data_IF_355514287145
#
_entry.id   IF_355514287145
#
_cell.length_a   1.000
_cell.length_b   1.000
_cell.length_c   1.000
_cell.angle_alpha   90.00
_cell.angle_beta   90.00
_cell.angle_gamma   90.00
#
_symmetry.space_group_name_H-M   'P 1'
#
loop_
_entity.id
_entity.type
_entity.pdbx_description
1 polymer ?
#
# COMPACT_ATOMS: atom_id res chain seq x y z
N UNK A 1 -39.33 36.73 27.93
CA UNK A 1 -38.75 35.47 27.90
C UNK A 1 -39.17 34.95 26.04
N UNK A 2 -37.69 35.26 25.31
CA UNK A 2 -36.10 34.75 26.08
C UNK A 2 -36.36 33.58 25.91
N UNK A 3 -35.41 32.72 25.36
CA UNK A 3 -34.71 31.60 24.79
C UNK A 3 -36.22 30.84 24.44
N UNK A 4 -35.43 30.35 22.75
CA UNK A 4 -35.07 28.65 22.74
C UNK A 4 -34.72 29.88 21.09
N UNK A 5 -33.23 30.19 21.00
CA UNK A 5 -32.73 30.07 19.91
C UNK A 5 -31.80 29.21 19.50
N UNK A 6 -30.98 28.36 18.52
CA UNK A 6 -30.05 26.79 18.99
C UNK A 6 -30.02 25.58 19.72
N UNK A 7 -30.48 24.86 18.71
CA UNK A 7 -29.97 23.26 19.03
C UNK A 7 -30.82 22.18 17.70
N UNK A 8 -30.12 22.74 16.86
CA UNK A 8 -30.80 21.33 15.36
C UNK A 8 -30.12 21.45 14.53
N UNK A 9 -28.83 22.32 14.39
CA UNK A 9 -27.95 21.74 13.25
C UNK A 9 -26.88 20.69 13.87
N UNK A 10 -27.86 19.37 13.91
CA UNK A 10 -25.91 18.37 14.24
C UNK A 10 -25.89 17.94 12.84
N UNK A 11 -24.55 18.36 12.54
CA UNK A 11 -24.01 18.20 11.60
C UNK A 11 -23.97 16.80 10.96
N UNK A 12 -24.74 16.52 9.69
CA UNK A 12 -24.44 15.08 9.34
C UNK A 12 -23.36 15.22 8.61
N UNK A 13 -22.16 14.40 9.84
CA UNK A 13 -20.62 13.96 9.41
C UNK A 13 -20.92 12.95 9.01
N UNK A 14 -20.71 13.00 7.54
CA UNK A 14 -21.23 11.66 7.28
C UNK A 14 -19.96 10.72 7.55
N UNK A 15 -20.21 9.56 8.00
CA UNK A 15 -19.27 8.18 8.70
C UNK A 15 -18.34 8.06 7.32
N UNK A 16 -17.31 8.01 8.30
CA UNK A 16 -16.32 7.68 6.97
C UNK A 16 -16.59 6.47 6.43
N UNK A 17 -16.31 6.90 4.79
CA UNK A 17 -16.66 5.42 3.88
C UNK A 17 -15.48 4.55 4.69
N UNK A 18 -15.90 3.15 4.94
CA UNK A 18 -15.20 2.53 4.56
C UNK A 18 -14.57 2.04 3.14
N UNK A 19 -13.34 1.60 2.76
CA UNK A 19 -13.14 0.83 1.36
C UNK A 19 -14.49 0.19 1.26
N UNK A 20 -15.35 0.20 0.17
CA UNK A 20 -16.05 -0.88 -0.35
C UNK A 20 -15.98 -2.37 -0.20
N UNK A 21 -17.12 -3.14 0.28
CA UNK A 21 -16.43 -4.81 0.27
C UNK A 21 -15.76 -5.65 -0.63
N UNK A 22 -15.61 -4.98 -1.55
CA UNK A 22 -14.38 -4.75 -2.86
C UNK A 22 -14.44 -3.72 -3.19
N UNK A 23 -13.06 -3.89 -3.85
CA UNK A 23 -12.08 -2.44 -4.12
C UNK A 23 -11.44 -2.99 -5.36
N UNK A 24 -10.96 -2.28 -6.64
CA UNK A 24 -10.48 -2.27 -7.58
C UNK A 24 -9.49 -1.29 -8.34
N UNK A 25 -8.34 -0.73 -7.64
CA UNK A 25 -7.80 0.37 -8.30
C UNK A 25 -7.08 0.28 -9.47
N UNK A 26 -6.84 0.86 -10.40
CA UNK A 26 -6.09 0.13 -12.21
C UNK A 26 -4.98 1.96 -12.16
N UNK A 27 -4.12 1.10 -12.78
CA UNK A 27 -2.85 2.21 -12.62
C UNK A 27 -2.04 1.76 -13.62
N UNK A 28 -1.66 3.26 -14.70
CA UNK A 28 -0.58 3.07 -15.49
C UNK A 28 0.84 3.51 -14.84
N UNK A 29 1.71 2.43 -15.50
CA UNK A 29 3.22 2.88 -15.05
C UNK A 29 3.71 3.77 -15.94
N UNK A 30 4.67 4.88 -15.62
CA UNK A 30 4.97 5.91 -17.01
C UNK A 30 6.56 6.20 -16.18
N UNK A 31 7.34 6.34 -17.73
CA UNK A 31 8.50 6.42 -17.63
C UNK A 31 8.84 8.24 -16.92
N UNK A 32 9.71 8.85 -16.55
CA UNK A 32 9.63 10.47 -16.44
C UNK A 32 9.40 11.35 -17.91
N UNK A 33 9.72 10.63 -19.11
CA UNK A 33 9.09 11.16 -20.30
C UNK A 33 7.32 11.55 -20.42
N UNK A 34 6.87 10.52 -19.89
CA UNK A 34 4.76 10.40 -20.34
C UNK A 34 4.80 9.04 -20.70
N UNK A 35 5.89 8.08 -21.32
CA UNK A 35 6.31 7.25 -22.10
C UNK A 35 5.56 5.47 -21.07
N UNK A 36 4.21 5.27 -21.31
CA UNK A 36 3.60 4.28 -20.66
C UNK A 36 4.75 2.86 -20.75
N UNK A 37 5.03 2.30 -19.29
CA UNK A 37 5.85 1.10 -19.43
C UNK A 37 5.17 0.18 -18.98
N UNK A 38 3.79 -0.02 -18.63
CA UNK A 38 2.89 -0.96 -18.14
C UNK A 38 1.76 -0.43 -17.12
N UNK A 39 1.17 -1.70 -16.29
CA UNK A 39 -0.26 -1.55 -15.78
C UNK A 39 0.13 -2.05 -14.28
N UNK A 40 -0.53 -1.44 -13.59
CA UNK A 40 -0.48 -1.89 -11.89
C UNK A 40 -2.17 -2.44 -11.70
N UNK A 41 -2.64 -3.26 -10.94
CA UNK A 41 -4.04 -2.78 -10.45
C UNK A 41 -3.60 -3.55 -8.59
N UNK A 42 -4.60 -2.74 -8.08
CA UNK A 42 -4.59 -3.31 -6.20
C UNK A 42 -6.09 -3.73 -6.27
N UNK A 43 -6.13 -4.75 -6.04
CA UNK A 43 -7.68 -5.44 -5.19
C UNK A 43 -7.87 -5.25 -3.95
N UNK A 44 -8.57 -5.21 -2.96
CA UNK A 44 -9.10 -5.85 -1.75
C UNK A 44 -10.39 -6.20 -2.09
N UNK A 45 -10.77 -6.78 -0.91
CA UNK A 45 -12.43 -7.86 -0.81
C UNK A 45 -12.19 -8.31 0.33
N UNK A 46 -13.40 -7.96 1.64
CA UNK A 46 -13.50 -8.28 2.54
C UNK A 46 -13.82 -10.15 2.35
N UNK A 47 -13.56 -10.63 2.96
CA UNK A 47 -13.87 -12.16 3.21
C UNK A 47 -14.21 -12.85 4.69
N UNK A 48 -15.20 -13.08 5.10
CA UNK A 48 -15.86 -13.14 6.61
C UNK A 48 -15.29 -11.37 7.37
N UNK A 49 -14.44 -11.84 8.29
CA UNK A 49 -13.96 -11.16 9.12
C UNK A 49 -12.30 -10.75 9.13
N UNK A 50 -12.18 -11.17 7.71
CA UNK A 50 -10.88 -10.53 6.95
C UNK A 50 -11.14 -9.85 5.84
N UNK A 51 -9.52 -9.82 5.64
CA UNK A 51 -9.29 -9.38 3.75
C UNK A 51 -8.72 -10.14 3.29
N UNK A 52 -8.95 -9.69 2.09
CA UNK A 52 -8.09 -10.63 0.58
C UNK A 52 -7.46 -9.45 0.22
N UNK A 53 -6.31 -8.72 -0.02
CA UNK A 53 -5.47 -7.92 -0.65
C UNK A 53 -4.53 -8.73 -1.63
N UNK A 54 -4.57 -7.88 -2.93
CA UNK A 54 -4.10 -8.62 -4.21
C UNK A 54 -3.16 -7.33 -4.55
N UNK A 55 -1.97 -7.33 -5.32
CA UNK A 55 -1.42 -6.14 -6.33
C UNK A 55 -0.42 -7.08 -7.24
N UNK A 56 -0.94 -6.78 -8.55
CA UNK A 56 -0.34 -7.21 -9.82
C UNK A 56 0.35 -5.62 -10.36
N UNK A 57 1.47 -6.01 -11.13
CA UNK A 57 2.67 -5.39 -11.83
C UNK A 57 2.85 -5.84 -13.17
N UNK A 58 2.46 -5.45 -14.02
CA UNK A 58 3.44 -5.73 -15.47
C UNK A 58 3.80 -4.69 -15.84
N UNK A 59 4.76 -4.64 -16.16
CA UNK A 59 6.03 -3.40 -16.90
C UNK A 59 6.96 -3.61 -17.41
N UNK A 60 7.41 -2.83 -18.51
CA UNK A 60 8.68 -3.05 -19.56
C UNK A 60 9.65 -2.04 -19.19
N UNK A 61 10.62 -2.27 -18.79
CA UNK A 61 11.53 -1.63 -18.51
C UNK A 61 12.94 -1.78 -19.87
N UNK A 62 13.29 -0.44 -20.60
CA UNK A 62 14.59 -0.98 -21.01
C UNK A 62 15.48 -2.06 -21.16
N UNK A 63 15.43 -3.08 -21.45
CA UNK A 63 16.08 -4.32 -21.57
C UNK A 63 15.48 -5.46 -20.53
N UNK A 64 14.60 -5.14 -19.41
CA UNK A 64 13.90 -6.13 -18.92
C UNK A 64 12.21 -5.90 -18.18
N UNK A 65 11.87 -7.21 -18.15
CA UNK A 65 10.82 -6.76 -17.69
C UNK A 65 10.55 -7.09 -16.35
N UNK A 66 9.31 -6.78 -15.41
CA UNK A 66 8.84 -6.41 -14.27
C UNK A 66 7.20 -7.23 -13.76
N UNK A 67 7.84 -8.00 -13.43
CA UNK A 67 6.23 -8.81 -13.31
C UNK A 67 6.12 -9.00 -12.00
N UNK A 68 5.05 -8.81 -10.78
CA UNK A 68 5.14 -8.77 -9.59
C UNK A 68 3.49 -9.34 -9.40
N UNK A 69 3.19 -10.59 -9.10
CA UNK A 69 1.95 -10.42 -8.28
C UNK A 69 2.20 -10.89 -6.53
N UNK A 70 1.05 -10.29 -6.09
CA UNK A 70 1.90 -10.21 -4.41
C UNK A 70 -0.38 -10.76 -4.04
N UNK A 71 -0.16 -11.29 -3.25
CA UNK A 71 -1.25 -11.86 -2.41
C UNK A 71 -1.55 -11.86 -0.74
N UNK A 72 -2.08 -11.05 -0.42
CA UNK A 72 -2.09 -10.98 1.38
C UNK A 72 -3.64 -11.34 2.15
N UNK A 73 -3.43 -12.21 3.23
CA UNK A 73 -4.60 -12.31 3.92
C UNK A 73 -4.45 -11.68 4.96
N UNK A 74 -5.42 -11.04 5.47
CA UNK A 74 -5.62 -10.18 6.86
C UNK A 74 -6.77 -10.30 7.73
N UNK A 75 -6.34 -10.14 9.30
CA UNK A 75 -7.74 -9.98 10.04
C UNK A 75 -7.92 -8.91 9.83
N UNK A 76 -9.47 -8.19 10.39
CA UNK A 76 -9.61 -6.99 10.62
C UNK A 76 -8.39 -5.94 11.72
N UNK A 77 -8.43 -5.00 11.07
CA UNK A 77 -7.38 -4.32 11.78
C UNK A 77 -6.39 -4.19 10.80
N UNK A 78 -6.17 -5.02 9.75
CA UNK A 78 -5.11 -5.61 9.01
C UNK A 78 -3.87 -6.10 9.13
N UNK A 79 -4.32 -6.67 10.60
CA UNK A 79 -3.41 -7.88 10.60
C UNK A 79 -3.00 -9.39 10.18
N UNK A 80 -1.86 -9.26 9.30
CA UNK A 80 -1.54 -10.43 8.05
C UNK A 80 -1.68 -11.22 8.94
N UNK A 81 -2.28 -12.38 8.47
CA UNK A 81 -1.94 -13.97 8.72
C UNK A 81 -1.60 -14.93 7.19
N UNK A 82 -1.01 -14.12 6.05
CA UNK A 82 -0.40 -14.57 5.48
C UNK A 82 -0.05 -13.46 3.92
N UNK A 83 1.27 -13.78 3.30
CA UNK A 83 1.53 -13.31 2.15
C UNK A 83 2.61 -14.40 1.22
N UNK A 84 1.31 -14.29 0.10
CA UNK A 84 2.26 -14.70 -1.06
C UNK A 84 3.20 -13.52 -2.01
N UNK A 85 4.35 -13.88 -2.54
CA UNK A 85 5.26 -13.13 -3.42
C UNK A 85 5.19 -13.79 -4.06
N UNK A 86 5.17 -13.69 -5.38
CA UNK A 86 5.61 -14.03 -7.04
C UNK A 86 6.16 -13.04 -7.72
N UNK A 87 7.39 -13.08 -8.17
CA UNK A 87 7.83 -11.67 -8.82
C UNK A 87 9.00 -12.23 -9.78
N UNK A 88 8.82 -11.25 -10.58
CA UNK A 88 10.14 -11.52 -12.07
C UNK A 88 10.78 -10.18 -12.13
N UNK A 89 11.95 -9.88 -12.12
CA UNK A 89 12.40 -8.56 -12.27
C UNK A 89 13.60 -9.10 -13.43
N UNK A 90 13.60 -9.03 -14.46
CA UNK A 90 14.74 -9.44 -15.56
C UNK A 90 14.69 -10.57 -15.24
N UNK A 91 15.99 -11.18 -14.71
CA UNK A 91 16.59 -12.52 -14.39
C UNK A 91 16.76 -13.24 -13.35
N UNK A 92 15.84 -11.86 -12.18
CA UNK A 92 15.70 -12.55 -11.15
C UNK A 92 14.36 -12.85 -10.66
N UNK A 93 13.79 -13.93 -10.81
CA UNK A 93 12.64 -14.69 -10.04
C UNK A 93 12.09 -15.31 -8.71
N UNK A 94 11.26 -15.34 -8.10
CA UNK A 94 10.89 -15.85 -7.22
C UNK A 94 9.85 -16.05 -6.60
N UNK A 95 9.23 -17.08 -5.78
CA UNK A 95 7.89 -17.35 -5.08
C UNK A 95 8.35 -17.40 -3.42
N UNK A 96 7.49 -16.87 -3.00
CA UNK A 96 7.79 -16.88 -1.51
C UNK A 96 6.17 -16.36 -0.61
N UNK A 97 6.26 -17.04 0.72
CA UNK A 97 5.32 -17.47 1.58
C UNK A 97 5.77 -16.76 2.64
N UNK A 98 5.06 -16.16 3.35
CA UNK A 98 5.18 -15.88 4.63
C UNK A 98 3.70 -15.60 5.74
N UNK A 99 4.33 -16.90 6.29
CA UNK A 99 2.74 -16.88 7.75
C UNK A 99 3.15 -16.41 8.73
N UNK A 100 2.26 -15.74 9.39
CA UNK A 100 2.21 -15.00 10.81
C UNK A 100 1.50 -16.04 11.88
N UNK A 101 2.33 -16.27 12.60
CA UNK A 101 1.52 -16.58 14.25
C UNK A 101 1.92 -16.09 14.96
N UNK A 102 0.64 -15.08 15.47
CA UNK A 102 0.80 -14.25 16.89
C UNK A 102 0.70 -14.77 17.79
N UNK A 103 0.54 -16.12 18.36
CA UNK A 103 0.83 -16.65 19.45
C UNK A 103 1.79 -17.22 19.53
N UNK A 104 2.77 -17.31 19.24
CA UNK A 104 4.33 -17.45 18.77
C UNK A 104 5.03 -16.25 18.59
N UNK A 105 4.14 -15.53 18.21
CA UNK A 105 5.09 -13.79 18.07
C UNK A 105 5.91 -14.16 16.95
N UNK A 106 5.55 -15.01 16.09
CA UNK A 106 6.82 -15.09 15.02
C UNK A 106 5.52 -15.36 13.45
N UNK A 107 7.02 -14.27 12.44
CA UNK A 107 6.99 -14.75 11.00
C UNK A 107 7.33 -15.71 10.77
N UNK A 108 7.08 -16.65 9.47
CA UNK A 108 7.75 -17.65 8.93
C UNK A 108 7.94 -18.06 7.66
N UNK A 109 8.75 -17.06 7.00
CA UNK A 109 9.06 -17.05 5.62
C UNK A 109 9.76 -18.41 4.73
N UNK A 110 8.92 -18.79 3.82
CA UNK A 110 9.52 -19.78 2.68
C UNK A 110 10.11 -19.39 1.86
N UNK A 111 10.55 -19.86 0.92
CA UNK A 111 10.85 -19.97 -0.88
C UNK A 111 10.29 -20.97 -1.13
N UNK A 112 8.91 -21.04 -2.29
CA UNK A 112 8.23 -22.21 -2.62
C UNK A 112 9.19 -22.54 -3.91
N UNK A 113 9.13 -23.74 -3.89
CA UNK A 113 9.75 -24.82 -5.30
C UNK A 113 11.24 -25.66 -4.33
N UNK A 114 11.35 -25.69 -3.05
CA UNK A 114 12.33 -25.97 -2.83
C UNK A 114 13.44 -25.23 -2.06
N UNK A 115 13.49 -23.98 -1.51
CA UNK A 115 14.08 -22.90 -1.36
C UNK A 115 14.27 -23.21 0.45
N UNK A 116 14.81 -22.18 0.83
CA UNK A 116 15.15 -22.02 2.15
C UNK A 116 13.87 -21.75 3.35
N UNK A 117 13.80 -21.80 4.40
CA UNK A 117 12.70 -21.66 5.56
C UNK A 117 13.43 -20.69 6.57
N UNK A 118 13.03 -19.59 6.85
CA UNK A 118 13.36 -18.55 8.03
C UNK A 118 12.05 -18.35 9.05
N UNK A 119 12.45 -17.87 10.28
CA UNK A 119 11.53 -17.62 10.94
C UNK A 119 12.06 -16.00 11.59
N UNK A 120 11.52 -15.12 11.55
CA UNK A 120 11.70 -13.79 12.02
C UNK A 120 10.69 -13.18 13.28
N UNK A 121 10.68 -12.66 14.33
CA UNK A 121 10.17 -12.19 15.62
C UNK A 121 8.88 -11.02 15.10
N UNK A 122 7.67 -11.17 14.99
CA UNK A 122 7.07 -10.53 14.52
C UNK A 122 5.74 -10.45 15.60
N UNK A 123 5.75 -9.02 15.82
CA UNK A 123 4.25 -8.35 16.59
C UNK A 123 3.11 -9.17 16.37
N UNK A 124 1.96 -9.35 17.77
CA UNK A 124 0.38 -9.84 18.10
C UNK A 124 0.32 -9.56 16.56
N UNK A 125 0.10 -7.78 15.86
CA UNK A 125 -0.44 -7.55 14.63
C UNK A 125 0.55 -7.10 13.72
N UNK A 126 1.27 -7.94 13.31
CA UNK A 126 2.06 -7.56 12.10
C UNK A 126 1.37 -7.53 10.71
N UNK A 127 1.47 -6.54 10.32
CA UNK A 127 1.42 -5.90 8.34
C UNK A 127 2.58 -6.41 7.38
N UNK A 128 2.15 -7.04 6.75
CA UNK A 128 2.80 -7.02 5.12
C UNK A 128 2.69 -5.59 4.69
N UNK A 129 3.25 -5.44 3.78
CA UNK A 129 2.84 -4.27 2.51
C UNK A 129 1.85 -3.53 2.14
N UNK A 130 0.88 -5.18 1.99
CA UNK A 130 -0.43 -4.82 1.27
C UNK A 130 -1.32 -4.14 2.33
N UNK A 131 -1.37 -4.73 3.51
CA UNK A 131 -2.13 -4.87 4.46
C UNK A 131 -1.68 -3.50 5.22
N UNK A 132 -0.15 -3.18 5.54
CA UNK A 132 -0.35 -1.54 5.96
C UNK A 132 -0.54 -0.50 5.20
N UNK A 133 -0.73 -0.80 3.40
CA UNK A 133 -1.22 0.56 2.68
C UNK A 133 -2.26 0.54 3.31
N UNK A 134 -3.51 -0.48 3.06
CA UNK A 134 -4.71 -0.25 3.58
C UNK A 134 -4.99 0.24 5.20
N UNK A 135 -4.31 -0.04 6.13
CA UNK A 135 -3.97 0.11 7.20
C UNK A 135 -3.66 1.80 7.15
N UNK A 136 -2.76 2.17 6.60
CA UNK A 136 -2.83 3.94 6.34
C UNK A 136 -4.16 4.31 6.04
N UNK A 137 -4.51 3.93 4.73
CA UNK A 137 -5.55 4.72 4.32
C UNK A 137 -6.32 4.82 5.54
N UNK A 138 -7.44 3.96 5.83
CA UNK A 138 -7.90 3.81 7.34
C UNK A 138 -7.85 4.66 8.63
N UNK A 139 -6.04 4.74 8.84
CA UNK A 139 -5.62 5.73 9.73
C UNK A 139 -5.60 7.33 9.19
N UNK A 140 -5.46 7.77 7.64
CA UNK A 140 -5.60 8.77 7.13
C UNK A 140 -7.04 9.29 7.08
N UNK A 141 -8.12 8.15 7.02
CA UNK A 141 -9.30 8.65 6.86
C UNK A 141 -10.27 8.65 8.22
N UNK A 142 -9.23 8.79 9.42
CA UNK A 142 -9.56 9.23 10.57
C UNK A 142 -8.85 10.64 11.26
N UNK A 143 -7.70 11.28 9.97
CA UNK A 143 -7.01 12.40 10.27
C UNK A 143 -5.61 11.65 10.83
N UNK A 144 -5.22 10.64 11.17
CA UNK A 144 -4.20 10.36 11.99
C UNK A 144 -2.80 9.35 10.47
N UNK A 145 -1.64 9.64 11.00
CA UNK A 145 -0.54 9.59 10.29
C UNK A 145 -0.02 8.47 11.33
N UNK A 146 0.01 7.53 10.78
CA UNK A 146 0.88 6.04 11.73
C UNK A 146 2.45 6.29 12.16
N UNK A 147 2.67 6.20 13.38
CA UNK A 147 3.95 6.33 13.70
C UNK A 147 5.00 5.11 13.16
N UNK A 148 6.40 4.98 12.93
CA UNK A 148 7.44 4.67 12.22
C UNK A 148 6.92 3.07 12.68
N UNK A 149 6.95 1.95 12.35
CA UNK A 149 6.24 0.98 12.40
C UNK A 149 7.12 -0.30 11.59
N UNK A 150 7.27 -2.00 12.16
CA UNK A 150 8.03 -2.64 11.21
C UNK A 150 6.56 -3.27 10.57
N UNK A 151 7.32 -3.48 8.95
CA UNK A 151 5.98 -3.93 7.95
C UNK A 151 6.84 -5.41 7.13
N UNK A 152 6.50 -5.91 6.84
CA UNK A 152 6.85 -7.91 6.55
C UNK A 152 6.84 -7.45 4.89
N UNK A 153 7.82 -8.03 4.15
CA UNK A 153 8.13 -8.03 2.93
C UNK A 153 9.17 -8.79 2.13
N UNK A 154 9.17 -10.43 2.91
CA UNK A 154 10.15 -11.36 2.66
C UNK A 154 11.52 -10.94 3.32
N UNK A 155 11.28 -9.77 4.26
CA UNK A 155 12.09 -9.21 5.26
C UNK A 155 11.62 -8.54 6.11
N UNK A 156 11.85 -7.73 7.03
CA UNK A 156 11.61 -6.69 7.98
C UNK A 156 12.04 -5.58 7.96
N UNK A 157 10.84 -4.66 7.03
CA UNK A 157 11.41 -3.62 6.53
C UNK A 157 11.24 -2.14 8.05
N UNK A 158 11.70 -1.47 8.33
CA UNK A 158 11.23 -0.18 9.00
C UNK A 158 10.21 1.02 8.11
N UNK A 159 9.12 1.34 8.44
CA UNK A 159 8.45 1.91 7.35
C UNK A 159 8.24 3.39 8.76
N UNK A 160 8.80 4.56 7.95
CA UNK A 160 8.44 5.74 8.49
C UNK A 160 7.67 6.65 6.93
N UNK A 161 6.47 7.37 7.44
CA UNK A 161 6.12 8.62 6.84
C UNK A 161 6.07 9.80 7.28
N UNK A 162 6.42 10.99 6.54
CA UNK A 162 6.21 12.30 6.73
C UNK A 162 5.39 13.07 5.76
N UNK A 163 4.37 13.48 6.23
CA UNK A 163 3.11 14.23 5.60
C UNK A 163 4.03 15.22 5.06
N UNK A 164 3.96 15.90 4.07
CA UNK A 164 4.52 16.50 3.06
C UNK A 164 3.86 17.82 2.74
N UNK A 165 3.00 17.76 1.59
CA UNK A 165 2.45 19.06 1.74
C UNK A 165 0.58 18.13 0.80
N UNK A 166 0.10 19.48 0.98
CA UNK A 166 -1.31 19.79 -0.21
C UNK A 166 -1.03 19.98 -1.36
N UNK A 167 -1.30 19.30 -2.24
CA UNK A 167 -1.29 19.96 -4.08
C UNK A 167 -1.73 19.52 -4.52
N UNK A 168 -2.01 20.62 -5.77
CA UNK A 168 -2.35 19.76 -7.18
C UNK A 168 -1.84 19.06 -7.93
N UNK A 169 -1.92 17.74 -8.52
CA UNK A 169 -1.24 16.76 -8.99
C UNK A 169 -1.66 16.67 -10.41
N UNK A 170 -1.32 16.45 -11.15
CA UNK A 170 -1.22 15.12 -11.94
C UNK A 170 -1.56 14.22 -12.52
N UNK A 171 -2.48 13.69 -12.55
CA UNK A 171 -2.66 11.90 -12.54
C UNK A 171 -3.48 11.70 -14.14
N UNK A 172 -2.37 10.98 -14.91
CA UNK A 172 -3.73 10.61 -16.21
C UNK A 172 -3.65 12.23 -17.03
N UNK A 173 -3.20 13.43 -16.76
CA UNK A 173 -3.52 14.24 -17.35
C UNK A 173 -4.37 14.91 -16.64
N UNK A 174 -5.07 14.80 -15.88
CA UNK A 174 -6.15 15.40 -14.88
C UNK A 174 -5.61 15.34 -13.41
N UNK A 175 -6.07 16.98 -13.35
CA UNK A 175 -5.75 17.36 -12.38
C UNK A 175 -6.54 17.49 -10.95
N UNK A 176 -5.70 17.39 -9.95
CA UNK A 176 -6.60 17.03 -8.64
C UNK A 176 -5.78 17.22 -7.62
N UNK A 177 -6.33 17.57 -6.67
CA UNK A 177 -5.72 18.34 -5.11
C UNK A 177 -5.77 16.37 -4.40
N UNK A 178 -4.26 16.74 -3.78
CA UNK A 178 -3.36 15.04 -2.74
C UNK A 178 -2.83 15.62 -1.85
N UNK A 179 -2.74 15.00 -0.95
CA UNK A 179 -1.99 14.79 -0.08
C UNK A 179 -0.63 14.41 -0.48
N UNK A 180 0.24 14.92 -0.58
CA UNK A 180 1.76 14.08 -0.07
C UNK A 180 2.36 13.63 0.57
N UNK A 181 3.02 12.41 0.94
CA UNK A 181 3.76 11.48 1.91
C UNK A 181 4.86 11.16 1.32
N UNK A 182 6.15 11.53 1.78
CA UNK A 182 7.43 11.16 1.97
C UNK A 182 7.63 9.51 2.56
N UNK A 183 7.67 8.50 1.90
CA UNK A 183 7.43 7.11 2.18
C UNK A 183 8.79 6.69 2.59
N UNK A 184 9.28 6.38 3.45
CA UNK A 184 10.86 5.81 4.05
C UNK A 184 11.30 4.08 4.49
N UNK A 185 11.70 3.67 3.79
CA UNK A 185 11.64 1.92 3.70
C UNK A 185 13.14 1.43 4.07
N UNK A 186 13.63 1.09 5.22
CA UNK A 186 14.66 0.64 5.66
C UNK A 186 14.72 -0.80 6.01
N UNK A 187 15.37 -1.54 4.96
CA UNK A 187 15.30 -3.19 5.46
C UNK A 187 16.81 -3.79 5.54
N UNK A 188 17.38 -5.07 5.78
CA UNK A 188 18.40 -5.27 6.22
C UNK A 188 19.88 -5.11 5.01
N UNK A 189 19.36 -5.18 3.84
CA UNK A 189 20.02 -4.68 2.67
C UNK A 189 19.94 -3.87 1.19
N UNK A 190 19.00 -2.80 2.66
CA UNK A 190 18.05 -2.06 1.23
C UNK A 190 17.63 -1.03 1.80
N UNK A 191 17.94 0.38 1.26
CA UNK A 191 17.27 1.40 2.02
C UNK A 191 16.69 2.41 0.77
N UNK A 192 14.80 2.43 0.69
CA UNK A 192 14.39 3.44 -0.34
C UNK A 192 13.73 4.28 0.64
N UNK A 193 13.32 5.05 -0.71
CA UNK A 193 12.53 6.58 -0.15
C UNK A 193 11.78 6.99 -1.46
N UNK A 194 10.29 6.99 -1.33
CA UNK A 194 9.81 7.21 -2.60
C UNK A 194 8.07 8.31 -1.78
N UNK A 195 7.41 8.60 -2.85
CA UNK A 195 5.91 9.35 -2.88
C UNK A 195 5.15 8.94 -3.01
N UNK A 196 4.20 8.76 -2.03
CA UNK A 196 3.06 8.52 -2.46
C UNK A 196 1.68 9.70 -2.30
N UNK A 197 0.53 9.69 -2.61
CA UNK A 197 0.16 11.07 -3.13
C UNK A 197 -1.83 10.26 -2.82
N UNK A 198 -2.28 10.88 -1.76
CA UNK A 198 -3.57 10.01 -1.36
C UNK A 198 -4.68 11.77 -2.21
N UNK A 199 -5.70 11.16 -3.06
CA UNK A 199 -6.58 11.70 -2.71
C UNK A 199 -7.63 12.08 -1.21
N UNK A 200 -8.08 13.57 -0.90
CA UNK A 200 -8.92 13.69 -0.25
C UNK A 200 -10.53 13.14 -0.01
N UNK A 201 -10.61 12.01 -0.77
CA UNK A 201 -12.11 11.24 -1.02
C UNK A 201 -12.67 10.98 0.58
N UNK A 202 -13.36 10.27 0.39
CA UNK A 202 -13.72 9.78 1.87
C UNK A 202 -12.65 7.86 1.88
N UNK A 203 -12.62 7.44 1.33
CA UNK A 203 -11.51 6.45 1.37
C UNK A 203 -9.99 6.65 1.49
N UNK A 204 -9.55 7.94 0.80
CA UNK A 204 -7.82 7.99 0.68
C UNK A 204 -7.50 7.27 -0.42
N UNK A 205 -8.11 7.38 -1.36
CA UNK A 205 -7.82 6.29 -2.56
C UNK A 205 -6.32 7.01 -3.04
N UNK A 206 -5.21 6.07 -3.09
CA UNK A 206 -3.82 6.32 -3.53
C UNK A 206 -3.61 6.59 -5.27
N UNK A 207 -3.37 7.91 -5.39
CA UNK A 207 -3.84 8.44 -6.57
C UNK A 207 -2.25 8.40 -7.39
N UNK A 208 -1.13 8.54 -6.76
CA UNK A 208 0.00 8.43 -7.54
C UNK A 208 0.89 8.04 -6.60
N UNK A 209 1.91 7.40 -7.40
CA UNK A 209 3.29 6.70 -6.53
C UNK A 209 4.33 7.42 -7.41
N UNK A 210 5.65 8.10 -6.79
CA UNK A 210 6.64 8.23 -7.23
C UNK A 210 7.86 7.68 -6.81
N UNK A 211 8.92 6.52 -7.49
CA UNK A 211 10.09 6.07 -6.95
C UNK A 211 11.18 6.91 -7.92
N UNK A 212 12.26 6.93 -7.31
CA UNK A 212 13.11 7.87 -7.47
C UNK A 212 13.96 6.71 -7.98
N UNK A 213 14.82 6.58 -8.82
CA UNK A 213 15.67 5.32 -9.72
C UNK A 213 16.81 6.22 -9.91
N UNK A 214 17.99 6.13 -10.47
CA UNK A 214 19.49 6.35 -10.96
C UNK A 214 18.79 6.88 -12.18
N UNK A 215 18.18 6.39 -12.88
CA UNK A 215 17.64 6.92 -14.33
C UNK A 215 16.59 7.39 -14.48
N UNK A 216 15.91 8.13 -13.65
CA UNK A 216 15.20 8.86 -13.43
C UNK A 216 13.75 8.91 -11.97
N UNK A 217 12.67 9.50 -12.50
CA UNK A 217 11.29 9.33 -11.23
C UNK A 217 10.21 8.77 -12.19
N UNK A 218 9.91 7.15 -11.64
CA UNK A 218 8.80 6.39 -12.49
C UNK A 218 7.77 6.69 -11.83
N UNK A 219 6.78 6.79 -12.10
CA UNK A 219 5.26 7.00 -12.01
C UNK A 219 4.08 5.69 -11.57
N UNK A 220 3.37 5.64 -11.03
CA UNK A 220 2.47 5.07 -11.16
C UNK A 220 1.07 5.65 -10.93
N UNK A 221 0.18 5.92 -11.69
CA UNK A 221 -0.83 6.69 -11.52
C UNK A 221 -2.26 6.51 -11.83
N UNK A 222 -3.55 6.71 -10.88
CA UNK A 222 -4.29 5.69 -10.92
C UNK A 222 -5.05 6.24 -12.61
N UNK A 223 -5.49 5.08 -13.07
CA UNK A 223 -6.63 5.31 -14.41
C UNK A 223 -7.79 5.31 -13.80
N UNK A 224 -8.75 6.06 -14.37
CA UNK A 224 -9.99 6.16 -13.94
C UNK A 224 -11.02 6.32 -15.52
#
# INVERSE_FOLDING_TARGET
MMWELLLLAASQLGAPAEPSAAESLHYSVNWPSGLSLGEASLHARRVGEGWELEFILEAALPGFAVKDHYRSAARDGFCTLELHKEFKHGKREGRERTSFDPERGVATRETLGGGGKSELAAPACARDALAFLYYLRRELQHGRLPSAQEVFFGARYQVSLRYAALQTVRVNEVPMQAERFDVHLKGPASEHSFEIFFARDAVRTPVLVRVPFPMGVFSMELVR
#
